data_IF_840859062355
#
_entry.id   IF_840859062355
#
_cell.length_a   1.000
_cell.length_b   1.000
_cell.length_c   1.000
_cell.angle_alpha   90.00
_cell.angle_beta   90.00
_cell.angle_gamma   90.00
#
_symmetry.space_group_name_H-M   'P 1'
#
loop_
_entity.id
_entity.type
_entity.pdbx_description
1 polymer ?
2 water ?
#
# COMPACT_ATOMS: atom_id res chain seq x y z
N UNK A 26 6.99 6.70 -23.54
CA UNK A 26 6.81 5.57 -22.59
C UNK A 26 5.87 6.00 -21.46
N UNK A 27 4.82 5.23 -21.23
CA UNK A 27 3.87 5.53 -20.17
C UNK A 27 4.04 4.50 -19.05
N UNK A 28 3.74 4.93 -17.83
CA UNK A 28 3.80 4.06 -16.68
C UNK A 28 2.77 2.93 -16.81
N UNK A 29 3.24 1.69 -16.64
CA UNK A 29 2.39 0.53 -16.85
C UNK A 29 1.23 0.52 -15.87
N UNK A 30 0.05 0.11 -16.35
CA UNK A 30 -1.12 -0.17 -15.53
C UNK A 30 -1.44 -1.66 -15.53
N UNK A 31 -1.98 -2.12 -14.41
CA UNK A 31 -2.26 -3.54 -14.21
C UNK A 31 -3.69 -3.73 -13.72
N UNK A 32 -4.33 -4.78 -14.22
CA UNK A 32 -5.69 -5.08 -13.79
C UNK A 32 -5.69 -5.58 -12.35
N UNK A 33 -6.64 -5.07 -11.58
CA UNK A 33 -6.78 -5.43 -10.18
C UNK A 33 -7.85 -6.52 -10.01
N UNK A 34 -7.41 -7.78 -9.84
CA UNK A 34 -8.33 -8.90 -9.64
C UNK A 34 -9.47 -8.91 -10.63
N UNK A 35 -10.69 -9.02 -10.12
CA UNK A 35 -11.89 -9.03 -10.95
C UNK A 35 -12.63 -7.71 -10.91
N UNK A 36 -12.00 -6.65 -10.41
CA UNK A 36 -12.66 -5.37 -10.25
C UNK A 36 -12.86 -4.63 -11.55
N UNK A 37 -12.07 -4.92 -12.58
CA UNK A 37 -12.06 -4.12 -13.78
C UNK A 37 -11.23 -2.85 -13.69
N UNK A 38 -10.68 -2.54 -12.51
CA UNK A 38 -9.83 -1.37 -12.35
C UNK A 38 -8.42 -1.65 -12.89
N UNK A 39 -7.84 -0.66 -13.56
CA UNK A 39 -6.50 -0.74 -14.11
C UNK A 39 -5.67 0.29 -13.36
N UNK A 40 -4.79 -0.19 -12.47
CA UNK A 40 -4.03 0.68 -11.57
C UNK A 40 -2.62 0.87 -12.11
N UNK A 41 -2.13 2.12 -12.01
CA UNK A 41 -0.70 2.34 -12.22
C UNK A 41 0.11 1.45 -11.30
N UNK A 42 1.22 0.91 -11.83
CA UNK A 42 1.95 -0.10 -11.07
C UNK A 42 2.66 0.49 -9.88
N UNK A 43 2.89 1.80 -9.88
CA UNK A 43 3.27 2.57 -8.71
C UNK A 43 2.03 3.33 -8.26
N UNK A 44 1.69 3.20 -7.00
CA UNK A 44 0.56 3.91 -6.44
C UNK A 44 1.00 4.94 -5.43
N UNK A 45 0.13 5.89 -5.16
CA UNK A 45 0.44 7.00 -4.28
C UNK A 45 -0.07 6.67 -2.88
N UNK A 46 0.85 6.42 -1.96
CA UNK A 46 0.48 6.24 -0.57
C UNK A 46 0.37 7.63 0.05
N UNK A 47 -0.84 8.01 0.44
CA UNK A 47 -1.10 9.38 0.87
C UNK A 47 -0.86 9.62 2.35
N UNK A 48 -0.35 8.63 3.08
CA UNK A 48 -0.06 8.85 4.50
C UNK A 48 0.81 10.08 4.74
N UNK A 49 1.88 10.34 3.98
CA UNK A 49 2.69 11.54 4.24
C UNK A 49 1.95 12.85 4.10
N UNK A 50 0.85 12.88 3.34
CA UNK A 50 0.09 14.12 3.25
C UNK A 50 -0.56 14.48 4.57
N UNK A 51 -0.64 13.52 5.49
CA UNK A 51 -1.17 13.79 6.82
C UNK A 51 -0.11 14.20 7.82
N UNK A 52 1.08 14.57 7.33
CA UNK A 52 2.22 14.98 8.16
C UNK A 52 2.76 13.82 9.00
N UNK A 53 2.64 12.59 8.50
CA UNK A 53 3.01 11.42 9.27
C UNK A 53 4.52 11.38 9.52
N UNK A 54 5.30 11.75 8.51
CA UNK A 54 6.75 11.63 8.56
C UNK A 54 7.46 12.97 8.70
N UNK A 55 6.72 14.04 8.92
CA UNK A 55 7.24 15.40 8.97
C UNK A 55 6.21 16.37 8.42
N UNK A 56 6.41 17.65 8.73
CA UNK A 56 5.46 18.67 8.30
C UNK A 56 5.59 18.91 6.80
N UNK A 57 4.46 18.94 6.10
CA UNK A 57 4.39 19.19 4.67
C UNK A 57 3.29 20.24 4.45
N UNK A 58 3.63 21.35 3.79
CA UNK A 58 2.61 22.35 3.56
C UNK A 58 1.52 21.80 2.63
N UNK A 59 0.34 22.42 2.73
CA UNK A 59 -0.74 22.05 1.82
C UNK A 59 -0.36 22.31 0.38
N UNK A 60 0.34 23.41 0.12
CA UNK A 60 0.80 23.71 -1.23
C UNK A 60 1.72 22.61 -1.75
N UNK A 61 2.59 22.07 -0.88
CA UNK A 61 3.51 21.03 -1.32
C UNK A 61 2.77 19.72 -1.59
N UNK A 62 1.80 19.37 -0.73
CA UNK A 62 1.04 18.15 -0.96
C UNK A 62 0.30 18.21 -2.28
N UNK A 63 -0.35 19.33 -2.55
CA UNK A 63 -1.08 19.51 -3.81
C UNK A 63 -0.14 19.37 -5.00
N UNK A 64 1.02 20.03 -4.93
CA UNK A 64 1.96 19.94 -6.04
C UNK A 64 2.42 18.51 -6.26
N UNK A 65 2.61 17.75 -5.17
CA UNK A 65 3.10 16.38 -5.31
C UNK A 65 2.04 15.50 -5.97
N UNK A 66 0.79 15.62 -5.53
CA UNK A 66 -0.29 14.86 -6.14
C UNK A 66 -0.46 15.22 -7.61
N UNK A 67 -0.44 16.51 -7.93
CA UNK A 67 -0.55 16.90 -9.33
C UNK A 67 0.58 16.29 -10.15
N UNK A 68 1.81 16.37 -9.63
CA UNK A 68 2.93 15.80 -10.37
C UNK A 68 2.78 14.28 -10.53
N UNK A 69 2.33 13.59 -9.49
CA UNK A 69 2.12 12.15 -9.59
C UNK A 69 1.13 11.82 -10.70
N UNK A 70 0.00 12.52 -10.70
CA UNK A 70 -1.02 12.27 -11.71
C UNK A 70 -0.53 12.59 -13.10
N UNK A 71 0.23 13.67 -13.24
CA UNK A 71 0.80 14.01 -14.53
C UNK A 71 1.78 12.97 -15.04
N UNK A 72 2.47 12.25 -14.15
CA UNK A 72 3.41 11.21 -14.54
C UNK A 72 2.75 9.85 -14.70
N UNK A 73 1.43 9.79 -14.60
CA UNK A 73 0.69 8.58 -14.88
C UNK A 73 0.21 7.79 -13.67
N UNK A 74 0.44 8.26 -12.46
CA UNK A 74 -0.11 7.56 -11.29
C UNK A 74 -1.59 7.89 -11.18
N UNK A 75 -2.43 6.85 -11.11
CA UNK A 75 -3.86 7.05 -11.05
C UNK A 75 -4.49 6.47 -9.79
N UNK A 76 -3.69 6.04 -8.82
CA UNK A 76 -4.20 5.33 -7.67
C UNK A 76 -3.70 6.00 -6.41
N UNK A 77 -4.62 6.34 -5.50
CA UNK A 77 -4.32 7.11 -4.29
C UNK A 77 -4.95 6.40 -3.12
N UNK A 78 -4.15 6.03 -2.13
CA UNK A 78 -4.60 5.29 -0.97
C UNK A 78 -4.39 6.09 0.31
N UNK A 79 -5.39 6.05 1.18
CA UNK A 79 -5.35 6.78 2.45
C UNK A 79 -6.09 5.96 3.50
N UNK A 80 -6.28 6.58 4.68
CA UNK A 80 -7.01 5.99 5.79
C UNK A 80 -7.35 7.10 6.76
N UNK A 81 -8.47 7.00 7.47
CA UNK A 81 -8.72 7.96 8.55
C UNK A 81 -7.61 7.97 9.60
N UNK A 82 -6.83 6.90 9.71
CA UNK A 82 -5.80 6.86 10.74
C UNK A 82 -4.67 7.83 10.44
N UNK A 83 -4.35 8.04 9.17
CA UNK A 83 -3.11 8.71 8.82
C UNK A 83 -3.25 10.18 9.18
N UNK A 84 -2.41 10.62 10.11
CA UNK A 84 -2.48 11.99 10.55
C UNK A 84 -3.75 12.32 11.30
N UNK A 85 -4.37 11.32 11.94
CA UNK A 85 -5.61 11.53 12.70
C UNK A 85 -6.64 12.30 11.89
N UNK A 86 -6.90 11.79 10.68
CA UNK A 86 -7.84 12.25 9.65
C UNK A 86 -7.28 13.34 8.74
N UNK A 87 -6.09 13.86 9.00
CA UNK A 87 -5.57 14.95 8.18
C UNK A 87 -5.19 14.47 6.77
N UNK A 88 -4.64 13.27 6.63
CA UNK A 88 -4.31 12.79 5.29
C UNK A 88 -5.54 12.80 4.39
N UNK A 89 -6.68 12.30 4.87
CA UNK A 89 -7.89 12.31 4.05
C UNK A 89 -8.28 13.73 3.67
N UNK A 90 -8.24 14.66 4.62
CA UNK A 90 -8.64 16.02 4.31
C UNK A 90 -7.70 16.65 3.29
N UNK A 91 -6.39 16.45 3.45
CA UNK A 91 -5.44 17.01 2.49
C UNK A 91 -5.61 16.34 1.15
N UNK A 92 -5.73 15.00 1.12
CA UNK A 92 -5.90 14.33 -0.15
C UNK A 92 -7.14 14.84 -0.88
N UNK A 93 -8.22 15.14 -0.16
CA UNK A 93 -9.40 15.65 -0.82
C UNK A 93 -9.15 16.98 -1.50
N UNK A 94 -8.34 17.85 -0.88
CA UNK A 94 -7.96 19.10 -1.53
C UNK A 94 -7.08 18.85 -2.73
N UNK A 95 -6.17 17.87 -2.64
CA UNK A 95 -5.28 17.56 -3.76
C UNK A 95 -6.04 17.02 -4.95
N UNK A 96 -6.97 16.11 -4.71
CA UNK A 96 -7.73 15.53 -5.81
C UNK A 96 -8.56 16.57 -6.53
N UNK A 97 -9.14 17.53 -5.77
CA UNK A 97 -9.85 18.63 -6.41
C UNK A 97 -8.91 19.46 -7.26
N UNK A 98 -7.68 19.64 -6.80
CA UNK A 98 -6.72 20.46 -7.52
C UNK A 98 -6.18 19.78 -8.78
N UNK A 99 -6.50 18.51 -9.00
CA UNK A 99 -6.06 17.85 -10.22
C UNK A 99 -6.81 18.41 -11.41
N UNK A 100 -8.07 18.80 -11.20
CA UNK A 100 -8.85 19.29 -12.31
C UNK A 100 -9.00 18.18 -13.34
N UNK A 101 -9.35 16.99 -12.88
CA UNK A 101 -9.53 15.83 -13.71
C UNK A 101 -10.89 15.23 -13.43
N UNK A 102 -11.44 14.52 -14.42
CA UNK A 102 -12.70 13.81 -14.20
C UNK A 102 -12.50 12.73 -13.16
N UNK A 103 -13.56 12.51 -12.37
CA UNK A 103 -13.50 11.57 -11.25
C UNK A 103 -13.07 10.18 -11.69
N UNK A 104 -13.48 9.73 -12.88
CA UNK A 104 -13.15 8.40 -13.36
C UNK A 104 -11.71 8.25 -13.83
N UNK A 105 -10.93 9.32 -13.86
CA UNK A 105 -9.52 9.30 -14.24
C UNK A 105 -8.59 8.95 -13.08
N UNK A 106 -9.12 8.82 -11.87
CA UNK A 106 -8.30 8.41 -10.75
C UNK A 106 -9.09 7.49 -9.85
N UNK A 107 -8.37 6.72 -9.05
CA UNK A 107 -8.91 5.65 -8.23
C UNK A 107 -8.50 5.93 -6.81
N UNK A 108 -9.47 5.98 -5.90
CA UNK A 108 -9.25 6.37 -4.51
C UNK A 108 -9.60 5.20 -3.61
N UNK A 109 -8.70 4.86 -2.72
CA UNK A 109 -8.90 3.83 -1.72
C UNK A 109 -8.80 4.46 -0.34
N UNK A 110 -9.68 4.07 0.56
CA UNK A 110 -9.49 4.41 1.96
C UNK A 110 -9.81 3.19 2.80
N UNK A 111 -9.85 3.41 4.11
CA UNK A 111 -9.92 2.32 5.06
C UNK A 111 -10.88 2.69 6.17
N UNK A 112 -11.15 1.70 7.00
CA UNK A 112 -12.01 1.90 8.15
C UNK A 112 -11.59 0.94 9.24
N UNK A 113 -11.97 1.25 10.46
CA UNK A 113 -11.70 0.38 11.59
C UNK A 113 -10.53 0.81 12.47
N UNK A 114 -9.55 1.51 11.90
CA UNK A 114 -8.39 1.96 12.65
C UNK A 114 -8.36 3.48 12.68
N UNK A 115 -8.35 4.03 13.88
CA UNK A 115 -8.39 5.47 14.10
C UNK A 115 -7.32 5.90 15.08
N UNK A 116 -7.05 7.21 15.11
CA UNK A 116 -6.06 7.68 16.08
C UNK A 116 -6.50 7.39 17.49
N UNK A 117 -7.82 7.20 17.70
CA UNK A 117 -8.37 6.89 19.01
C UNK A 117 -8.67 5.39 19.20
N UNK A 118 -8.12 4.55 18.36
CA UNK A 118 -8.17 3.12 18.60
C UNK A 118 -8.89 2.39 17.49
N UNK A 119 -9.17 1.12 17.75
CA UNK A 119 -9.76 0.23 16.77
C UNK A 119 -11.23 0.04 17.09
N UNK A 120 -12.04 0.12 16.04
CA UNK A 120 -13.46 -0.20 16.19
C UNK A 120 -13.95 -0.72 14.84
N UNK A 121 -14.11 -2.03 14.76
CA UNK A 121 -14.55 -2.71 13.55
C UNK A 121 -16.04 -3.03 13.58
N UNK A 122 -16.78 -2.39 14.46
CA UNK A 122 -18.21 -2.66 14.53
C UNK A 122 -18.90 -2.16 13.26
N UNK A 123 -20.04 -2.79 12.95
CA UNK A 123 -20.84 -2.37 11.80
C UNK A 123 -21.22 -0.90 11.91
N UNK A 124 -21.63 -0.44 13.09
CA UNK A 124 -22.02 0.96 13.22
C UNK A 124 -20.83 1.87 12.96
N UNK A 125 -19.65 1.53 13.46
CA UNK A 125 -18.52 2.42 13.29
C UNK A 125 -18.13 2.54 11.82
N UNK A 126 -18.05 1.41 11.12
CA UNK A 126 -17.54 1.48 9.75
C UNK A 126 -18.55 2.12 8.83
N UNK A 127 -19.83 1.94 9.12
CA UNK A 127 -20.87 2.60 8.35
C UNK A 127 -20.83 4.11 8.53
N UNK A 128 -20.53 4.57 9.75
CA UNK A 128 -20.36 6.00 9.94
C UNK A 128 -19.06 6.47 9.30
N UNK A 129 -18.04 5.62 9.34
CA UNK A 129 -16.72 6.01 8.91
C UNK A 129 -16.68 6.36 7.44
N UNK A 130 -17.37 5.59 6.60
CA UNK A 130 -17.37 5.91 5.18
C UNK A 130 -17.93 7.31 4.93
N UNK A 131 -18.97 7.69 5.67
CA UNK A 131 -19.52 9.03 5.45
C UNK A 131 -18.54 10.10 5.90
N UNK A 132 -17.85 9.85 7.01
CA UNK A 132 -16.84 10.80 7.48
C UNK A 132 -15.72 10.94 6.46
N UNK A 133 -15.28 9.81 5.89
CA UNK A 133 -14.20 9.83 4.92
C UNK A 133 -14.63 10.53 3.65
N UNK A 134 -15.86 10.30 3.18
CA UNK A 134 -16.32 10.96 1.96
C UNK A 134 -16.41 12.46 2.16
N UNK A 135 -16.82 12.90 3.36
CA UNK A 135 -16.83 14.33 3.66
C UNK A 135 -15.43 14.92 3.59
N UNK A 136 -14.46 14.25 4.20
CA UNK A 136 -13.10 14.81 4.19
C UNK A 136 -12.49 14.75 2.80
N UNK A 137 -12.74 13.66 2.06
CA UNK A 137 -12.18 13.51 0.72
C UNK A 137 -12.91 14.35 -0.31
N UNK A 138 -14.08 14.91 0.02
CA UNK A 138 -14.87 15.71 -0.93
C UNK A 138 -15.29 14.87 -2.14
N UNK A 139 -15.67 13.62 -1.88
CA UNK A 139 -16.06 12.71 -2.94
C UNK A 139 -17.44 12.15 -2.65
N UNK A 140 -18.11 11.71 -3.72
CA UNK A 140 -19.38 11.01 -3.58
C UNK A 140 -19.21 9.52 -3.33
N UNK A 141 -18.08 8.95 -3.73
CA UNK A 141 -17.76 7.55 -3.51
C UNK A 141 -16.26 7.38 -3.56
N UNK A 142 -15.79 6.32 -2.89
CA UNK A 142 -14.42 5.83 -3.06
C UNK A 142 -14.49 4.60 -3.96
N UNK A 143 -13.38 4.31 -4.62
CA UNK A 143 -13.36 3.07 -5.40
C UNK A 143 -13.20 1.85 -4.50
N UNK A 144 -12.36 1.95 -3.47
CA UNK A 144 -12.01 0.84 -2.60
C UNK A 144 -12.13 1.28 -1.15
N UNK A 145 -12.69 0.40 -0.31
CA UNK A 145 -12.80 0.62 1.13
C UNK A 145 -12.34 -0.67 1.80
N UNK A 146 -11.34 -0.57 2.67
CA UNK A 146 -10.81 -1.78 3.30
C UNK A 146 -10.75 -1.66 4.80
N UNK A 147 -10.93 -2.80 5.48
CA UNK A 147 -10.71 -2.87 6.94
C UNK A 147 -9.24 -2.76 7.23
N UNK A 148 -8.87 -1.86 8.14
CA UNK A 148 -7.48 -1.44 8.33
C UNK A 148 -6.82 -2.20 9.49
N UNK A 149 -5.78 -2.99 9.17
CA UNK A 149 -4.97 -3.68 10.20
C UNK A 149 -5.81 -4.59 11.11
N UNK A 150 -6.45 -5.55 10.45
CA UNK A 150 -7.39 -6.43 11.16
C UNK A 150 -6.74 -7.36 12.16
N UNK A 151 -5.40 -7.51 12.14
CA UNK A 151 -4.79 -8.30 13.19
C UNK A 151 -4.98 -7.70 14.59
N UNK A 152 -5.42 -6.45 14.69
CA UNK A 152 -5.74 -5.85 15.98
C UNK A 152 -7.17 -6.11 16.40
N UNK A 153 -7.99 -6.69 15.52
CA UNK A 153 -9.36 -6.97 15.85
C UNK A 153 -9.61 -8.44 16.08
N UNK A 154 -10.86 -8.74 16.42
CA UNK A 154 -11.33 -10.11 16.41
C UNK A 154 -11.60 -10.51 14.96
N UNK A 155 -10.86 -11.50 14.46
CA UNK A 155 -11.07 -11.93 13.09
C UNK A 155 -12.47 -12.48 12.88
N UNK A 156 -13.07 -13.07 13.92
CA UNK A 156 -14.44 -13.53 13.79
C UNK A 156 -15.40 -12.38 13.66
N UNK A 157 -15.12 -11.25 14.33
CA UNK A 157 -15.93 -10.05 14.11
C UNK A 157 -15.78 -9.53 12.69
N UNK A 158 -14.55 -9.52 12.16
CA UNK A 158 -14.35 -9.14 10.77
C UNK A 158 -15.22 -9.97 9.85
N UNK A 159 -15.22 -11.29 10.06
CA UNK A 159 -15.96 -12.18 9.18
C UNK A 159 -17.46 -11.97 9.33
N UNK A 160 -17.95 -11.95 10.55
CA UNK A 160 -19.37 -12.07 10.82
C UNK A 160 -20.08 -10.73 10.93
N UNK A 161 -19.34 -9.65 11.14
CA UNK A 161 -19.94 -8.33 11.34
C UNK A 161 -19.37 -7.28 10.41
N UNK A 162 -18.05 -7.14 10.36
CA UNK A 162 -17.47 -6.02 9.61
C UNK A 162 -17.65 -6.18 8.12
N UNK A 163 -17.31 -7.36 7.59
CA UNK A 163 -17.43 -7.59 6.15
C UNK A 163 -18.88 -7.48 5.68
N UNK A 164 -19.86 -8.09 6.34
CA UNK A 164 -21.27 -7.80 5.98
C UNK A 164 -21.60 -6.32 5.97
N UNK A 165 -21.07 -5.54 6.92
CA UNK A 165 -21.33 -4.10 6.90
C UNK A 165 -20.69 -3.42 5.69
N UNK A 166 -19.49 -3.83 5.31
CA UNK A 166 -18.87 -3.29 4.09
C UNK A 166 -19.63 -3.72 2.84
N UNK A 167 -20.20 -4.93 2.83
CA UNK A 167 -21.02 -5.32 1.68
C UNK A 167 -22.21 -4.39 1.53
N UNK A 168 -22.83 -3.98 2.64
CA UNK A 168 -23.93 -3.02 2.56
C UNK A 168 -23.45 -1.66 2.08
N UNK A 169 -22.26 -1.21 2.52
CA UNK A 169 -21.71 0.03 1.99
C UNK A 169 -21.46 -0.07 0.49
N UNK A 170 -20.89 -1.20 0.05
CA UNK A 170 -20.73 -1.42 -1.37
C UNK A 170 -22.07 -1.36 -2.11
N UNK A 171 -23.11 -2.01 -1.55
CA UNK A 171 -24.42 -1.98 -2.18
C UNK A 171 -24.96 -0.55 -2.31
N UNK A 172 -24.63 0.33 -1.35
CA UNK A 172 -25.10 1.72 -1.40
C UNK A 172 -24.37 2.56 -2.44
N UNK A 173 -23.24 2.07 -2.97
CA UNK A 173 -22.47 2.81 -3.94
C UNK A 173 -21.42 3.72 -3.35
N UNK A 174 -21.39 3.88 -2.01
CA UNK A 174 -20.40 4.75 -1.40
C UNK A 174 -18.98 4.21 -1.57
N UNK A 175 -18.82 2.90 -1.72
CA UNK A 175 -17.58 2.30 -2.22
C UNK A 175 -17.94 1.36 -3.36
N UNK A 176 -17.01 1.19 -4.29
CA UNK A 176 -17.27 0.23 -5.36
C UNK A 176 -16.75 -1.17 -5.04
N UNK A 177 -15.68 -1.27 -4.24
CA UNK A 177 -15.05 -2.56 -3.94
C UNK A 177 -14.60 -2.55 -2.49
N UNK A 178 -14.43 -3.74 -1.94
CA UNK A 178 -14.11 -3.90 -0.52
C UNK A 178 -12.92 -4.83 -0.33
N UNK A 179 -12.25 -4.63 0.81
CA UNK A 179 -11.04 -5.38 1.08
C UNK A 179 -10.68 -5.38 2.55
N UNK A 180 -9.50 -5.97 2.80
CA UNK A 180 -8.94 -6.11 4.14
C UNK A 180 -7.44 -5.88 4.03
N UNK A 181 -6.87 -5.39 5.14
CA UNK A 181 -5.43 -5.13 5.23
C UNK A 181 -4.92 -5.56 6.62
N UNK A 182 -3.60 -5.75 6.68
CA UNK A 182 -2.94 -6.09 7.93
C UNK A 182 -1.55 -6.61 7.62
N UNK A 183 -0.73 -6.67 8.66
CA UNK A 183 0.61 -7.18 8.45
C UNK A 183 0.67 -8.70 8.29
N UNK A 184 0.16 -9.49 9.24
CA UNK A 184 0.42 -10.94 9.17
C UNK A 184 -0.39 -11.57 8.04
N UNK A 185 0.29 -12.35 7.20
CA UNK A 185 -0.43 -12.98 6.09
C UNK A 185 -1.49 -13.95 6.58
N UNK A 186 -1.32 -14.52 7.78
CA UNK A 186 -2.34 -15.42 8.30
C UNK A 186 -3.71 -14.78 8.42
N UNK A 187 -3.80 -13.45 8.52
CA UNK A 187 -5.15 -12.90 8.68
C UNK A 187 -5.94 -13.05 7.39
N UNK A 188 -5.28 -13.04 6.24
CA UNK A 188 -5.98 -13.14 4.97
C UNK A 188 -6.52 -14.54 4.76
N UNK A 189 -5.73 -15.58 5.07
CA UNK A 189 -6.28 -16.92 4.92
C UNK A 189 -7.39 -17.15 5.93
N UNK A 190 -7.28 -16.60 7.13
CA UNK A 190 -8.31 -16.86 8.11
C UNK A 190 -9.63 -16.27 7.63
N UNK A 191 -9.59 -15.03 7.16
CA UNK A 191 -10.81 -14.34 6.80
C UNK A 191 -11.36 -14.88 5.49
N UNK A 192 -10.50 -15.02 4.48
CA UNK A 192 -10.97 -15.45 3.16
C UNK A 192 -11.45 -16.88 3.17
N UNK A 193 -10.94 -17.71 4.08
CA UNK A 193 -11.48 -19.06 4.16
C UNK A 193 -12.89 -19.08 4.71
N UNK A 194 -13.34 -17.99 5.35
CA UNK A 194 -14.58 -18.00 6.11
C UNK A 194 -15.62 -17.06 5.54
N UNK A 195 -15.41 -16.48 4.38
CA UNK A 195 -16.47 -15.70 3.72
C UNK A 195 -16.84 -16.41 2.43
N UNK A 196 -18.05 -16.19 1.92
CA UNK A 196 -18.47 -16.81 0.66
C UNK A 196 -17.53 -16.44 -0.47
N UNK A 197 -17.37 -17.31 -1.46
CA UNK A 197 -16.66 -16.93 -2.67
C UNK A 197 -17.17 -15.61 -3.23
N UNK A 198 -16.23 -14.76 -3.64
CA UNK A 198 -16.55 -13.53 -4.30
C UNK A 198 -16.88 -12.37 -3.39
N UNK A 199 -16.65 -12.52 -2.09
CA UNK A 199 -17.01 -11.46 -1.14
C UNK A 199 -15.99 -10.32 -1.17
N UNK A 200 -14.70 -10.64 -1.11
CA UNK A 200 -13.63 -9.67 -1.00
C UNK A 200 -13.07 -9.39 -2.37
N UNK A 201 -12.89 -8.11 -2.70
CA UNK A 201 -12.41 -7.70 -4.01
C UNK A 201 -10.89 -7.51 -4.07
N UNK A 202 -10.28 -7.09 -2.96
CA UNK A 202 -8.90 -6.63 -2.97
C UNK A 202 -8.35 -6.81 -1.57
N UNK A 203 -7.04 -6.98 -1.50
CA UNK A 203 -6.31 -6.95 -0.23
C UNK A 203 -5.12 -6.00 -0.41
N UNK A 204 -4.75 -5.36 0.68
CA UNK A 204 -3.52 -4.60 0.73
C UNK A 204 -2.62 -5.26 1.76
N UNK A 205 -1.40 -5.58 1.33
CA UNK A 205 -0.40 -6.20 2.18
C UNK A 205 0.82 -5.30 2.19
N UNK A 206 1.55 -5.31 3.27
CA UNK A 206 2.76 -4.51 3.34
C UNK A 206 3.88 -5.33 3.96
N UNK A 207 5.10 -4.97 3.58
CA UNK A 207 6.36 -5.51 4.09
C UNK A 207 6.63 -6.95 3.69
N UNK A 208 5.82 -7.57 2.83
CA UNK A 208 6.04 -8.94 2.46
C UNK A 208 6.26 -9.11 0.97
N UNK A 209 6.55 -8.04 0.24
CA UNK A 209 7.05 -8.26 -1.12
C UNK A 209 8.14 -7.23 -1.35
N UNK A 210 9.29 -7.54 -0.78
CA UNK A 210 10.46 -6.66 -0.79
C UNK A 210 11.70 -7.53 -0.73
N UNK A 211 12.86 -6.89 -0.88
CA UNK A 211 14.07 -7.67 -1.08
C UNK A 211 14.35 -8.61 0.09
N UNK A 212 13.94 -8.27 1.32
CA UNK A 212 14.19 -9.17 2.46
C UNK A 212 13.05 -10.12 2.76
N UNK A 213 11.88 -9.97 2.12
CA UNK A 213 10.70 -10.78 2.51
C UNK A 213 9.80 -10.82 1.29
N UNK A 214 9.71 -11.98 0.64
CA UNK A 214 8.87 -12.14 -0.52
C UNK A 214 7.70 -13.07 -0.26
N UNK A 215 7.32 -13.24 1.01
CA UNK A 215 6.29 -14.22 1.35
C UNK A 215 4.94 -13.91 0.72
N UNK A 216 4.66 -12.65 0.31
CA UNK A 216 3.41 -12.38 -0.38
C UNK A 216 3.27 -13.23 -1.63
N UNK A 217 4.39 -13.59 -2.28
CA UNK A 217 4.30 -14.41 -3.48
C UNK A 217 3.66 -15.76 -3.18
N UNK A 218 3.84 -16.28 -1.97
CA UNK A 218 3.25 -17.56 -1.60
C UNK A 218 1.73 -17.45 -1.47
N UNK A 219 1.21 -16.25 -1.24
CA UNK A 219 -0.23 -16.04 -1.17
C UNK A 219 -0.87 -15.84 -2.53
N UNK A 220 -0.09 -15.53 -3.55
CA UNK A 220 -0.70 -15.18 -4.84
C UNK A 220 -1.55 -16.32 -5.40
N UNK A 221 -1.16 -17.60 -5.33
CA UNK A 221 -2.09 -18.66 -5.80
C UNK A 221 -3.40 -18.66 -5.04
N UNK A 222 -3.34 -18.39 -3.75
CA UNK A 222 -4.57 -18.34 -2.95
C UNK A 222 -5.45 -17.18 -3.40
N UNK A 223 -4.87 -15.97 -3.51
CA UNK A 223 -5.66 -14.81 -3.92
C UNK A 223 -6.20 -14.98 -5.34
N UNK A 224 -5.41 -15.59 -6.24
CA UNK A 224 -5.90 -15.86 -7.59
C UNK A 224 -7.07 -16.82 -7.57
N UNK A 225 -6.97 -17.89 -6.76
CA UNK A 225 -8.06 -18.85 -6.72
C UNK A 225 -9.34 -18.18 -6.28
N UNK A 226 -9.22 -17.14 -5.46
CA UNK A 226 -10.37 -16.47 -4.87
C UNK A 226 -10.77 -15.24 -5.66
N UNK A 227 -10.06 -14.90 -6.73
CA UNK A 227 -10.41 -13.73 -7.52
C UNK A 227 -10.20 -12.42 -6.79
N UNK A 228 -9.15 -12.34 -5.98
CA UNK A 228 -8.88 -11.18 -5.13
C UNK A 228 -7.68 -10.44 -5.69
N UNK A 229 -7.83 -9.14 -5.96
CA UNK A 229 -6.70 -8.37 -6.42
C UNK A 229 -5.77 -8.02 -5.29
N UNK A 230 -4.50 -7.83 -5.63
CA UNK A 230 -3.45 -7.66 -4.62
C UNK A 230 -2.72 -6.33 -4.79
N UNK A 231 -2.72 -5.54 -3.73
CA UNK A 231 -1.94 -4.31 -3.60
C UNK A 231 -0.82 -4.52 -2.58
N UNK A 232 0.38 -4.11 -2.94
CA UNK A 232 1.53 -4.18 -2.03
C UNK A 232 1.86 -2.78 -1.55
N UNK A 233 2.54 -2.67 -0.42
CA UNK A 233 2.94 -1.39 0.12
C UNK A 233 4.23 -1.61 0.91
N UNK A 234 4.87 -0.51 1.30
CA UNK A 234 6.15 -0.50 2.04
C UNK A 234 7.23 -1.28 1.31
N UNK A 235 7.56 -0.93 0.07
CA UNK A 235 8.63 -1.67 -0.63
C UNK A 235 9.98 -1.47 0.01
N UNK A 236 10.17 -0.40 0.76
CA UNK A 236 11.43 -0.19 1.46
C UNK A 236 11.39 -0.76 2.87
N UNK A 237 10.33 -1.49 3.20
CA UNK A 237 10.14 -2.08 4.51
C UNK A 237 10.34 -1.03 5.60
N UNK A 238 9.60 0.07 5.45
CA UNK A 238 9.55 1.14 6.45
C UNK A 238 10.94 1.69 6.78
N UNK A 239 11.78 1.73 5.75
CA UNK A 239 13.05 2.40 5.85
C UNK A 239 14.24 1.48 5.94
N UNK A 240 14.04 0.17 6.02
CA UNK A 240 15.17 -0.74 6.03
C UNK A 240 16.00 -0.60 4.77
N UNK A 241 15.36 -0.40 3.61
CA UNK A 241 16.07 -0.38 2.34
C UNK A 241 16.34 1.05 1.89
N UNK A 242 17.07 1.74 2.75
CA UNK A 242 17.45 3.13 2.55
C UNK A 242 18.86 3.32 3.06
N UNK A 243 19.54 4.31 2.50
CA UNK A 243 20.89 4.60 2.95
C UNK A 243 20.89 5.10 4.37
N UNK A 244 19.86 5.86 4.76
CA UNK A 244 19.77 6.37 6.11
C UNK A 244 19.39 5.29 7.11
N UNK A 245 18.74 4.22 6.66
CA UNK A 245 18.34 3.16 7.55
C UNK A 245 17.02 3.45 8.22
N UNK A 246 16.55 2.50 9.02
CA UNK A 246 15.19 2.55 9.54
C UNK A 246 15.09 3.53 10.69
N UNK A 247 13.89 4.02 10.96
CA UNK A 247 13.68 4.86 12.14
C UNK A 247 13.84 4.05 13.42
N UNK A 248 14.03 4.77 14.54
CA UNK A 248 14.31 4.13 15.82
C UNK A 248 13.17 3.22 16.28
N UNK A 249 11.95 3.50 15.87
CA UNK A 249 10.80 2.72 16.28
C UNK A 249 10.59 1.45 15.47
N UNK A 250 11.36 1.25 14.40
CA UNK A 250 11.10 0.12 13.52
C UNK A 250 11.12 -1.20 14.29
N UNK A 251 10.11 -2.05 14.12
CA UNK A 251 10.00 -3.23 14.99
C UNK A 251 10.85 -4.42 14.56
N UNK A 252 11.59 -4.34 13.47
CA UNK A 252 12.40 -5.48 13.04
C UNK A 252 13.47 -5.82 14.08
N UNK A 253 13.83 -7.11 14.09
CA UNK A 253 14.88 -7.59 14.98
C UNK A 253 16.23 -6.94 14.64
N UNK A 254 17.16 -6.95 15.58
CA UNK A 254 18.51 -6.45 15.26
C UNK A 254 19.17 -7.19 14.10
N UNK A 255 18.89 -8.48 13.95
CA UNK A 255 19.52 -9.23 12.86
C UNK A 255 18.97 -8.82 11.51
N UNK A 256 17.65 -8.57 11.42
CA UNK A 256 17.09 -8.04 10.18
C UNK A 256 17.74 -6.71 9.86
N UNK A 257 17.79 -5.82 10.85
CA UNK A 257 18.35 -4.51 10.61
C UNK A 257 19.81 -4.59 10.15
N UNK A 258 20.57 -5.49 10.76
CA UNK A 258 21.99 -5.57 10.42
C UNK A 258 22.19 -6.02 8.98
N UNK A 259 21.43 -7.01 8.53
CA UNK A 259 21.57 -7.49 7.17
C UNK A 259 21.11 -6.44 6.16
N UNK A 260 20.02 -5.73 6.47
CA UNK A 260 19.55 -4.69 5.55
C UNK A 260 20.55 -3.54 5.48
N UNK A 261 21.18 -3.20 6.59
CA UNK A 261 22.23 -2.19 6.54
C UNK A 261 23.41 -2.68 5.70
N UNK A 262 23.75 -3.97 5.80
CA UNK A 262 24.84 -4.52 4.99
C UNK A 262 24.50 -4.50 3.51
N UNK A 263 23.24 -4.76 3.18
CA UNK A 263 22.83 -4.68 1.77
C UNK A 263 22.91 -3.24 1.27
N UNK A 264 22.42 -2.29 2.06
CA UNK A 264 22.56 -0.88 1.70
C UNK A 264 24.03 -0.49 1.55
N UNK A 265 24.89 -0.98 2.45
CA UNK A 265 26.31 -0.67 2.38
C UNK A 265 26.94 -1.23 1.11
N UNK A 266 26.56 -2.45 0.74
CA UNK A 266 27.06 -3.01 -0.51
C UNK A 266 26.67 -2.13 -1.70
N UNK A 267 25.41 -1.70 -1.75
CA UNK A 267 24.98 -0.83 -2.83
C UNK A 267 25.77 0.47 -2.85
N UNK A 268 25.92 1.11 -1.67
CA UNK A 268 26.66 2.36 -1.58
C UNK A 268 28.07 2.21 -2.12
N UNK A 269 28.75 1.13 -1.70
CA UNK A 269 30.14 0.90 -2.09
C UNK A 269 30.27 0.75 -3.60
N UNK A 270 29.25 0.14 -4.24
CA UNK A 270 29.25 -0.18 -5.66
C UNK A 270 28.50 0.86 -6.49
N UNK A 271 28.26 2.03 -5.93
CA UNK A 271 27.64 3.11 -6.67
C UNK A 271 26.21 2.87 -7.09
N UNK A 272 25.46 2.10 -6.32
CA UNK A 272 24.08 1.82 -6.64
C UNK A 272 23.17 2.33 -5.54
N UNK A 273 21.88 2.31 -5.84
CA UNK A 273 20.86 2.97 -5.03
C UNK A 273 19.97 1.87 -4.45
N UNK A 274 20.17 1.56 -3.17
CA UNK A 274 19.42 0.50 -2.51
C UNK A 274 17.92 0.72 -2.62
N UNK A 275 17.48 1.98 -2.46
CA UNK A 275 16.04 2.22 -2.49
C UNK A 275 15.46 2.04 -3.89
N UNK A 276 16.19 2.45 -4.92
CA UNK A 276 15.70 2.24 -6.28
C UNK A 276 15.60 0.76 -6.58
N UNK A 277 16.64 -0.01 -6.24
CA UNK A 277 16.64 -1.44 -6.48
C UNK A 277 15.54 -2.13 -5.68
N UNK A 278 15.35 -1.72 -4.43
CA UNK A 278 14.29 -2.31 -3.63
C UNK A 278 12.92 -2.06 -4.25
N UNK A 279 12.66 -0.84 -4.73
CA UNK A 279 11.39 -0.59 -5.40
C UNK A 279 11.26 -1.41 -6.68
N UNK A 280 12.34 -1.50 -7.45
CA UNK A 280 12.27 -2.28 -8.68
C UNK A 280 11.98 -3.74 -8.40
N UNK A 281 12.56 -4.29 -7.33
CA UNK A 281 12.24 -5.67 -6.97
C UNK A 281 10.74 -5.81 -6.70
N UNK A 282 10.17 -4.87 -5.96
CA UNK A 282 8.76 -4.97 -5.60
C UNK A 282 7.87 -4.88 -6.81
N UNK A 283 8.25 -4.06 -7.79
CA UNK A 283 7.47 -3.83 -9.00
C UNK A 283 7.57 -4.96 -10.00
N UNK A 284 8.48 -5.91 -9.80
CA UNK A 284 8.76 -6.88 -10.85
C UNK A 284 7.71 -7.98 -10.98
N UNK A 285 6.90 -8.22 -9.97
CA UNK A 285 5.92 -9.28 -9.99
C UNK A 285 4.60 -8.75 -10.53
N UNK A 286 4.24 -9.17 -11.74
CA UNK A 286 3.06 -8.61 -12.39
C UNK A 286 1.74 -9.10 -11.81
N UNK A 287 1.77 -10.11 -10.94
CA UNK A 287 0.55 -10.53 -10.26
C UNK A 287 0.20 -9.62 -9.08
N UNK A 288 1.08 -8.70 -8.73
CA UNK A 288 0.76 -7.62 -7.79
C UNK A 288 0.38 -6.42 -8.64
N UNK A 289 -0.80 -5.84 -8.39
CA UNK A 289 -1.31 -4.83 -9.32
C UNK A 289 -0.66 -3.47 -9.10
N UNK A 290 -0.32 -3.13 -7.87
CA UNK A 290 0.31 -1.84 -7.61
C UNK A 290 1.14 -2.00 -6.35
N UNK A 291 2.16 -1.17 -6.27
CA UNK A 291 2.96 -1.00 -5.07
C UNK A 291 2.82 0.45 -4.65
N UNK A 292 2.26 0.66 -3.47
CA UNK A 292 2.13 1.99 -2.92
C UNK A 292 3.46 2.49 -2.38
N UNK A 293 3.78 3.72 -2.72
CA UNK A 293 4.94 4.44 -2.20
C UNK A 293 4.46 5.75 -1.60
N UNK A 294 4.90 6.07 -0.38
CA UNK A 294 4.59 7.39 0.19
C UNK A 294 5.44 8.48 -0.44
N UNK A 295 4.79 9.57 -0.86
CA UNK A 295 5.50 10.65 -1.52
C UNK A 295 5.04 12.00 -0.98
N UNK A 296 6.00 12.92 -0.84
CA UNK A 296 5.65 14.27 -0.42
C UNK A 296 6.50 15.34 -1.11
N UNK A 297 7.27 15.00 -2.14
CA UNK A 297 7.94 16.00 -2.96
C UNK A 297 7.89 15.62 -4.43
N UNK A 298 8.02 16.62 -5.30
CA UNK A 298 8.00 16.35 -6.73
C UNK A 298 9.18 15.49 -7.16
N UNK A 299 10.35 15.63 -6.52
CA UNK A 299 11.48 14.80 -6.93
C UNK A 299 11.25 13.34 -6.55
N UNK A 300 10.55 13.07 -5.46
CA UNK A 300 10.22 11.69 -5.14
C UNK A 300 9.33 11.06 -6.21
N UNK A 301 8.40 11.83 -6.79
CA UNK A 301 7.56 11.30 -7.85
C UNK A 301 8.44 10.89 -9.03
N UNK A 302 9.32 11.79 -9.44
CA UNK A 302 10.19 11.55 -10.58
C UNK A 302 11.06 10.32 -10.34
N UNK A 303 11.58 10.17 -9.13
CA UNK A 303 12.45 9.05 -8.83
C UNK A 303 11.69 7.73 -8.87
N UNK A 304 10.49 7.71 -8.30
CA UNK A 304 9.74 6.46 -8.23
C UNK A 304 9.18 6.05 -9.58
N UNK A 305 8.58 7.00 -10.29
CA UNK A 305 8.09 6.68 -11.63
C UNK A 305 9.26 6.29 -12.54
N UNK A 306 10.38 7.01 -12.44
CA UNK A 306 11.53 6.67 -13.28
C UNK A 306 12.06 5.27 -13.02
N UNK A 307 12.05 4.83 -11.76
CA UNK A 307 12.49 3.46 -11.46
C UNK A 307 11.59 2.44 -12.13
N UNK A 308 10.29 2.71 -12.18
CA UNK A 308 9.38 1.79 -12.82
C UNK A 308 9.57 1.79 -14.33
N UNK A 309 9.73 2.96 -14.94
CA UNK A 309 9.91 3.01 -16.39
C UNK A 309 11.19 2.31 -16.79
N UNK A 310 12.27 2.50 -16.02
CA UNK A 310 13.54 1.88 -16.36
C UNK A 310 13.46 0.37 -16.18
N UNK A 311 12.72 -0.09 -15.17
CA UNK A 311 12.55 -1.52 -14.98
C UNK A 311 11.86 -2.15 -16.18
N UNK A 312 10.84 -1.47 -16.72
CA UNK A 312 10.06 -2.01 -17.83
C UNK A 312 10.94 -2.26 -19.04
N UNK A 313 11.89 -1.36 -19.31
CA UNK A 313 12.67 -1.48 -20.52
C UNK A 313 14.00 -2.21 -20.34
N UNK A 314 14.49 -2.37 -19.11
CA UNK A 314 15.76 -3.03 -18.88
C UNK A 314 15.66 -4.33 -18.10
N UNK A 315 14.56 -4.55 -17.40
CA UNK A 315 14.46 -5.70 -16.52
C UNK A 315 15.36 -5.53 -15.31
N UNK A 316 15.35 -6.55 -14.47
CA UNK A 316 16.10 -6.49 -13.22
C UNK A 316 17.60 -6.65 -13.46
N UNK A 317 18.40 -5.93 -12.69
CA UNK A 317 19.84 -6.10 -12.73
C UNK A 317 20.19 -7.31 -11.88
N UNK A 318 20.26 -8.49 -12.52
CA UNK A 318 20.23 -9.71 -11.73
C UNK A 318 21.54 -9.97 -11.00
N UNK A 319 22.68 -9.54 -11.54
CA UNK A 319 23.93 -9.66 -10.79
C UNK A 319 23.83 -8.94 -9.45
N UNK A 320 23.30 -7.73 -9.47
CA UNK A 320 23.21 -6.93 -8.26
C UNK A 320 22.18 -7.53 -7.30
N UNK A 321 21.04 -7.98 -7.83
CA UNK A 321 20.04 -8.62 -6.96
C UNK A 321 20.57 -9.91 -6.37
N UNK A 322 21.42 -10.63 -7.09
CA UNK A 322 22.00 -11.84 -6.53
C UNK A 322 22.90 -11.52 -5.35
N UNK A 323 23.68 -10.44 -5.42
CA UNK A 323 24.54 -10.11 -4.31
C UNK A 323 23.73 -9.64 -3.11
N UNK A 324 22.66 -8.87 -3.36
CA UNK A 324 21.76 -8.46 -2.27
C UNK A 324 21.12 -9.70 -1.63
N UNK A 325 20.70 -10.65 -2.46
CA UNK A 325 20.06 -11.85 -1.93
C UNK A 325 21.02 -12.61 -1.04
N UNK A 326 22.30 -12.66 -1.41
CA UNK A 326 23.26 -13.38 -0.59
C UNK A 326 23.42 -12.73 0.78
N UNK A 327 23.44 -11.40 0.82
CA UNK A 327 23.57 -10.67 2.08
C UNK A 327 22.33 -10.84 2.95
N UNK A 328 21.16 -10.82 2.34
CA UNK A 328 19.93 -10.90 3.12
C UNK A 328 19.52 -12.32 3.46
N UNK A 329 20.18 -13.33 2.86
CA UNK A 329 19.81 -14.73 3.05
C UNK A 329 19.56 -15.14 4.50
N UNK A 330 20.41 -14.80 5.47
CA UNK A 330 20.19 -15.29 6.83
C UNK A 330 18.90 -14.82 7.46
N UNK A 331 18.29 -13.74 6.99
CA UNK A 331 17.07 -13.21 7.59
C UNK A 331 15.91 -13.20 6.61
N UNK A 332 16.06 -13.84 5.46
CA UNK A 332 15.04 -13.77 4.43
C UNK A 332 13.70 -14.27 4.98
N UNK A 333 12.64 -13.49 4.74
CA UNK A 333 11.28 -13.85 5.09
C UNK A 333 10.98 -13.80 6.59
N UNK A 334 11.89 -13.30 7.41
CA UNK A 334 11.60 -13.06 8.81
C UNK A 334 10.80 -11.78 9.01
N UNK A 335 9.83 -11.83 9.91
CA UNK A 335 8.95 -10.70 10.15
C UNK A 335 9.01 -10.34 11.64
N UNK A 336 7.94 -9.74 12.18
CA UNK A 336 7.90 -9.28 13.56
C UNK A 336 6.46 -9.32 14.01
N UNK A 337 6.21 -9.29 15.32
CA UNK A 337 4.83 -9.41 15.80
C UNK A 337 4.01 -8.19 15.44
N UNK A 338 2.71 -8.41 15.25
CA UNK A 338 1.75 -7.33 15.09
C UNK A 338 0.38 -7.78 15.58
N UNK A 339 -0.34 -6.90 16.26
CA UNK A 339 -1.71 -7.20 16.61
C UNK A 339 -1.84 -8.02 17.87
N UNK A 340 -3.01 -8.62 18.01
CA UNK A 340 -3.41 -9.29 19.25
C UNK A 340 -3.45 -10.79 19.04
#
# INVERSE_FOLDING_TARGET
>A
MGSSHHHHHHSSGLVPRGSHMMNTHQKLERRELGNTGLNLSCVGFGASPLGNVFGDVSEEQSIATVIEAFNQGINFFDTSPYYGATLSEKVLGKCLKALGASRDEYIVATKCGRYAEGFDFSAERVTKSIDESLERLQLEYVDILQCHDIEFGSLDQIVNETIPALQKIKESGKTRFIGITGLPLEVYTYVLDRVPPGTIDVVLSYCHYCINDSTLEDMLPYFKSKGVGVINASPLSMGLHTENGPPEWHPASPEIKAACKAAADYCKKNGKNISKLALQYSLSNKDISTTLVGMNSVKQVEENVGAALELETAGKDEKTFAEIENILKPIKNQSWPSGIQQT
#
